data_IF_699673279584
#
_entry.id   IF_699673279584
#
_cell.length_a   1.000
_cell.length_b   1.000
_cell.length_c   1.000
_cell.angle_alpha   90.00
_cell.angle_beta   90.00
_cell.angle_gamma   90.00
#
_symmetry.space_group_name_H-M   'P 1'
#
loop_
_entity.id
_entity.type
_entity.pdbx_description
1 polymer ?
#
# COMPACT_ATOMS: atom_id res chain seq x y z
N UNK A 1 -11.26 -12.07 -5.20
CA UNK A 1 -11.66 -10.53 -5.33
C UNK A 1 -12.85 -10.29 -5.86
N UNK A 2 -13.41 -10.57 -7.04
CA UNK A 2 -14.56 -9.86 -7.37
C UNK A 2 -16.18 -10.90 -6.75
N UNK A 3 -15.81 -11.77 -6.01
CA UNK A 3 -16.92 -11.99 -4.93
C UNK A 3 -17.51 -11.74 -4.05
N UNK A 4 -16.52 -10.79 -3.15
CA UNK A 4 -16.41 -10.10 -1.89
C UNK A 4 -16.61 -8.65 -1.76
N UNK A 5 -17.09 -7.92 -2.65
CA UNK A 5 -16.79 -5.95 -2.87
C UNK A 5 -18.37 -6.32 -2.05
N UNK A 6 -18.41 -5.32 -1.46
CA UNK A 6 -19.84 -4.28 -1.21
C UNK A 6 -20.70 -4.58 -2.36
N UNK A 7 -22.04 -5.02 -2.29
CA UNK A 7 -22.78 -5.18 -3.69
C UNK A 7 -23.12 -3.50 -4.14
N UNK A 8 -22.83 -2.44 -3.57
CA UNK A 8 -23.11 -1.16 -4.10
C UNK A 8 -21.51 -0.60 -4.85
N UNK A 9 -20.54 -1.39 -5.00
CA UNK A 9 -19.21 -0.86 -5.44
C UNK A 9 -18.55 -1.43 -6.69
N UNK A 10 -18.18 -0.82 -7.50
CA UNK A 10 -17.93 -1.90 -9.22
C UNK A 10 -16.48 -1.85 -8.46
N UNK A 11 -15.83 -3.33 -8.92
CA UNK A 11 -15.00 -3.88 -8.62
C UNK A 11 -14.13 -3.92 -9.65
N UNK A 12 -12.80 -4.01 -9.77
CA UNK A 12 -11.78 -4.03 -11.20
C UNK A 12 -10.20 -4.72 -10.33
N UNK A 13 -10.23 -5.68 -11.17
CA UNK A 13 -8.78 -6.52 -11.16
C UNK A 13 -8.06 -5.87 -12.56
N UNK A 14 -7.00 -5.13 -11.94
CA UNK A 14 -6.02 -4.54 -13.48
C UNK A 14 -4.61 -5.05 -13.06
N UNK A 15 -3.66 -5.10 -14.46
CA UNK A 15 -2.27 -5.03 -13.89
C UNK A 15 -1.76 -3.77 -13.67
N UNK A 16 -0.58 -3.46 -13.35
CA UNK A 16 -0.28 -1.90 -12.91
C UNK A 16 0.15 -1.37 -14.23
N UNK A 17 0.52 -1.33 -15.37
CA UNK A 17 0.83 -0.28 -16.68
C UNK A 17 -0.88 -0.18 -16.49
N UNK A 18 -1.91 -1.21 -16.88
CA UNK A 18 -3.22 -0.97 -17.25
C UNK A 18 -3.84 0.54 -16.22
N UNK A 19 -3.42 0.04 -14.71
CA UNK A 19 -3.66 1.16 -13.57
C UNK A 19 -3.43 2.31 -13.51
N UNK A 20 -1.68 2.68 -14.54
CA UNK A 20 -1.79 3.33 -14.83
C UNK A 20 -2.26 4.34 -16.28
N UNK A 21 -2.24 3.42 -17.03
CA UNK A 21 -3.42 4.36 -17.86
C UNK A 21 -4.80 4.42 -17.91
N UNK A 22 -5.43 3.93 -16.73
CA UNK A 22 -7.07 4.23 -16.52
C UNK A 22 -6.46 5.36 -15.49
N UNK A 23 -5.70 5.26 -14.40
CA UNK A 23 -5.60 6.86 -14.22
C UNK A 23 -4.85 8.39 -14.62
N UNK A 24 -4.40 8.11 -15.51
CA UNK A 24 -4.45 9.15 -16.14
C UNK A 24 -5.13 9.40 -17.63
N UNK A 25 -6.70 8.68 -17.79
CA UNK A 25 -7.42 8.76 -18.52
C UNK A 25 -8.62 9.59 -17.84
N UNK A 26 -8.66 11.02 -18.33
CA UNK A 26 -9.52 12.30 -17.99
C UNK A 26 -11.24 11.23 -18.01
N UNK A 27 -11.81 10.04 -18.91
CA UNK A 27 -13.02 9.81 -18.67
C UNK A 27 -13.14 9.46 -16.80
N UNK A 28 -12.19 9.11 -15.96
CA UNK A 28 -12.24 8.53 -14.71
C UNK A 28 -11.81 9.86 -13.75
N UNK A 29 -11.67 10.34 -14.06
CA UNK A 29 -10.90 12.41 -13.22
C UNK A 29 -11.70 12.54 -12.07
N UNK A 30 -13.15 12.08 -12.40
CA UNK A 30 -14.11 12.47 -11.02
C UNK A 30 -14.52 11.04 -10.51
N UNK A 31 -13.78 10.18 -10.20
CA UNK A 31 -14.12 8.33 -9.98
C UNK A 31 -13.30 8.64 -8.46
N UNK A 32 -13.90 8.29 -7.28
CA UNK A 32 -13.03 8.21 -6.13
C UNK A 32 -12.72 6.70 -6.47
N UNK A 33 -11.54 6.49 -6.01
CA UNK A 33 -11.02 4.62 -5.91
C UNK A 33 -10.23 4.43 -4.79
N UNK A 34 -10.58 3.39 -3.93
CA UNK A 34 -9.95 2.35 -3.13
C UNK A 34 -8.79 1.51 -4.03
N UNK A 35 -7.79 2.16 -3.91
CA UNK A 35 -6.80 1.15 -4.81
C UNK A 35 -6.08 -0.38 -3.18
N UNK A 36 -6.40 -1.28 -4.15
CA UNK A 36 -5.86 -2.20 -3.07
C UNK A 36 -4.75 -2.92 -3.90
N UNK A 37 -3.33 -2.50 -3.37
CA UNK A 37 -2.00 -3.54 -3.72
C UNK A 37 -1.19 -4.40 -3.45
N UNK A 38 -0.93 -5.68 -3.82
CA UNK A 38 0.20 -6.55 -2.93
C UNK A 38 1.32 -6.23 -1.64
N UNK A 39 1.70 -5.87 -2.32
CA UNK A 39 2.96 -5.19 -2.23
C UNK A 39 3.51 -3.60 -2.03
N UNK A 40 4.43 -3.46 -1.03
CA UNK A 40 5.10 -2.02 -1.24
C UNK A 40 5.77 -1.72 -2.66
N UNK A 41 6.53 -2.46 -3.25
CA UNK A 41 7.19 -2.31 -4.05
C UNK A 41 5.95 -1.92 -5.67
N UNK A 42 4.85 -2.41 -5.76
CA UNK A 42 4.16 -2.32 -6.27
C UNK A 42 3.80 -0.32 -6.32
N UNK A 43 3.73 -0.15 -5.09
CA UNK A 43 3.33 1.05 -5.23
C UNK A 43 4.38 2.17 -5.34
N UNK A 44 5.92 1.83 -5.13
CA UNK A 44 6.97 2.37 -5.71
C UNK A 44 6.52 2.48 -7.19
N UNK A 45 6.72 0.99 -8.51
CA UNK A 45 6.23 1.13 -9.46
C UNK A 45 4.77 2.05 -9.78
N UNK A 46 4.04 2.46 -9.10
CA UNK A 46 2.63 3.23 -9.66
C UNK A 46 3.47 4.49 -9.57
N UNK A 47 3.91 5.04 -8.48
CA UNK A 47 5.19 6.25 -8.40
C UNK A 47 5.54 6.36 -9.61
N UNK A 48 6.35 5.49 -9.93
CA UNK A 48 7.58 5.57 -11.11
C UNK A 48 6.96 5.72 -12.35
N UNK A 49 5.68 5.00 -12.05
CA UNK A 49 4.23 5.72 -13.82
C UNK A 49 3.38 6.79 -13.61
N UNK A 50 3.93 7.23 -13.07
CA UNK A 50 3.49 9.07 -12.55
C UNK A 50 2.25 9.17 -11.77
N UNK A 51 1.79 8.28 -11.17
CA UNK A 51 0.50 8.47 -9.81
C UNK A 51 1.02 9.30 -8.91
N UNK A 52 0.10 10.17 -8.53
CA UNK A 52 0.53 10.81 -7.72
C UNK A 52 -0.48 10.38 -5.80
N UNK A 53 0.93 9.34 -5.44
CA UNK A 53 0.20 8.51 -4.49
C UNK A 53 0.66 9.07 -2.68
N UNK A 54 -0.14 9.58 -2.43
CA UNK A 54 0.15 10.95 -0.95
C UNK A 54 0.29 9.91 0.45
N UNK A 55 -0.69 9.22 0.16
CA UNK A 55 -0.78 8.50 1.81
C UNK A 55 -0.94 6.82 1.05
N UNK A 56 -0.17 5.88 2.32
CA UNK A 56 -0.66 4.23 1.68
C UNK A 56 -0.52 4.32 3.63
N UNK A 57 -1.70 3.08 3.40
CA UNK A 57 -2.17 2.21 4.56
C UNK A 57 -1.45 1.12 4.53
N UNK A 58 -0.97 0.49 5.25
CA UNK A 58 -0.40 -0.99 5.41
C UNK A 58 -1.57 -1.66 6.60
N UNK A 59 -2.65 -2.55 5.80
CA UNK A 59 -3.74 -2.91 6.75
C UNK A 59 -3.02 -4.50 6.92
N UNK A 60 -2.27 -5.51 6.38
CA UNK A 60 -2.13 -6.85 6.52
C UNK A 60 -0.98 -7.24 5.47
N UNK A 61 -0.05 -7.64 6.15
CA UNK A 61 0.96 -8.40 5.37
C UNK A 61 1.26 -9.70 6.18
N UNK A 62 1.18 -10.55 5.52
CA UNK A 62 1.25 -11.94 6.21
C UNK A 62 2.50 -12.32 6.46
N UNK A 63 2.85 -13.20 6.75
CA UNK A 63 4.18 -14.14 7.05
C UNK A 63 4.53 -14.53 6.70
N UNK A 64 6.03 -15.28 5.82
CA UNK A 64 6.74 -15.59 5.46
C UNK A 64 7.48 -16.34 6.07
N UNK A 65 8.98 -17.15 5.78
CA UNK A 65 10.13 -17.60 6.15
C UNK A 65 10.61 -16.30 5.65
N UNK A 66 11.79 -16.32 6.72
CA UNK A 66 12.44 -14.76 7.25
C UNK A 66 12.34 -12.98 7.19
N UNK A 67 11.01 -13.24 7.31
CA UNK A 67 10.30 -12.30 7.76
C UNK A 67 10.14 -11.96 9.56
N UNK A 68 10.39 -10.59 9.74
CA UNK A 68 9.92 -9.82 10.76
C UNK A 68 9.08 -9.33 11.05
N UNK A 69 8.53 -9.75 12.22
CA UNK A 69 6.38 -9.17 12.46
C UNK A 69 7.27 -8.07 13.56
N UNK A 70 6.02 -7.44 12.62
CA UNK A 70 6.21 -5.92 13.09
C UNK A 70 5.28 -5.37 14.06
N UNK A 71 3.87 -6.33 13.37
CA UNK A 71 2.51 -5.51 14.20
C UNK A 71 1.85 -6.94 14.22
N UNK A 72 0.66 -7.48 15.19
CA UNK A 72 -0.07 -8.26 14.73
C UNK A 72 -0.67 -9.22 13.11
N UNK A 73 -0.57 -7.76 12.31
CA UNK A 73 -1.27 -8.16 11.49
C UNK A 73 -0.26 -8.09 10.16
N UNK A 74 1.34 -7.33 10.49
CA UNK A 74 2.38 -7.18 9.60
C UNK A 74 3.31 -7.65 9.91
N UNK A 75 4.17 -8.46 8.99
CA UNK A 75 5.20 -8.91 8.97
C UNK A 75 5.90 -8.25 8.22
N UNK A 76 7.42 -8.09 7.40
CA UNK A 76 7.74 -7.47 6.72
C UNK A 76 9.41 -8.13 6.15
N UNK A 77 9.92 -7.97 5.06
CA UNK A 77 11.20 -9.13 5.03
C UNK A 77 12.12 -7.64 4.55
N UNK A 78 13.17 -7.79 3.87
CA UNK A 78 14.06 -6.94 3.97
C UNK A 78 13.54 -6.18 2.55
N UNK A 79 12.92 -6.95 1.30
CA UNK A 79 12.62 -5.86 0.28
C UNK A 79 11.55 -5.23 0.39
N UNK A 80 10.40 -5.49 1.32
CA UNK A 80 10.02 -4.78 1.63
C UNK A 80 9.83 -3.13 2.49
N UNK A 81 11.02 -3.60 3.67
CA UNK A 81 11.55 -2.20 4.30
C UNK A 81 12.10 -1.35 3.20
N UNK A 82 13.09 -1.96 1.86
CA UNK A 82 13.64 -1.12 1.07
C UNK A 82 12.70 -0.37 0.62
N UNK A 83 11.36 -1.11 -0.30
CA UNK A 83 10.55 -0.43 -0.71
C UNK A 83 9.96 0.98 0.26
N UNK A 84 9.59 0.77 1.46
CA UNK A 84 8.95 1.73 2.75
C UNK A 84 9.95 2.66 2.77
N UNK A 85 11.24 2.61 2.69
CA UNK A 85 12.02 3.23 2.94
C UNK A 85 12.36 4.16 1.44
N UNK A 86 12.16 3.77 0.29
CA UNK A 86 11.99 4.56 -1.01
C UNK A 86 10.48 5.15 -0.79
N UNK A 87 9.67 5.11 -0.57
CA UNK A 87 8.42 5.78 -0.79
C UNK A 87 8.24 6.62 0.49
N UNK A 88 8.96 6.42 1.69
CA UNK A 88 9.11 7.64 2.85
C UNK A 88 10.42 8.84 1.98
N UNK A 89 11.47 8.56 1.37
CA UNK A 89 11.85 9.44 1.21
C UNK A 89 11.37 10.00 -0.36
N UNK A 90 10.52 9.50 -1.05
CA UNK A 90 9.55 10.12 -1.68
C UNK A 90 8.25 11.39 -1.26
N UNK A 91 8.09 10.98 0.00
CA UNK A 91 7.55 11.85 0.70
C UNK A 91 5.97 11.63 1.10
N UNK A 92 6.00 10.04 0.78
CA UNK A 92 4.49 9.06 1.13
C UNK A 92 4.78 8.90 2.23
N UNK A 93 3.32 9.46 2.82
CA UNK A 93 2.48 8.79 4.09
C UNK A 93 2.65 7.56 4.59
N UNK A 94 3.49 6.83 5.32
CA UNK A 94 3.47 5.23 5.34
C UNK A 94 2.69 4.94 7.22
N UNK A 95 0.71 4.52 7.16
CA UNK A 95 0.53 4.20 8.16
C UNK A 95 0.08 2.78 8.49
N UNK A 96 0.01 2.12 9.77
CA UNK A 96 -0.45 0.79 9.93
C UNK A 96 -1.32 1.18 10.67
N UNK A 97 -2.77 0.38 10.18
CA UNK A 97 -3.94 0.49 10.27
C UNK A 97 -4.90 -0.73 9.45
N UNK A 98 -4.87 -1.60 10.54
CA UNK A 98 -5.78 -2.88 10.03
C UNK A 98 -7.11 -2.65 9.58
N UNK A 99 -8.11 -2.04 10.89
CA UNK A 99 -9.25 -1.89 10.03
C UNK A 99 -9.53 -0.35 10.94
N UNK A 100 -10.06 0.48 10.57
CA UNK A 100 -10.76 1.87 10.19
C UNK A 100 -11.24 2.48 11.77
N UNK A 101 -11.10 1.87 12.68
CA UNK A 101 -11.22 1.42 14.29
C UNK A 101 -9.42 2.03 15.30
N UNK A 102 -9.12 1.03 14.89
CA UNK A 102 -7.86 1.27 15.12
C UNK A 102 -7.33 2.84 14.46
N UNK A 103 -6.37 2.73 16.07
CA UNK A 103 -5.62 4.29 15.63
C UNK A 103 -4.29 3.57 14.94
N UNK A 104 -4.03 4.72 13.79
CA UNK A 104 -2.88 5.01 12.95
C UNK A 104 -1.63 4.58 13.65
N UNK A 105 -0.83 3.99 13.62
CA UNK A 105 0.83 4.27 13.51
C UNK A 105 1.22 4.67 12.80
N UNK A 106 2.61 5.29 12.50
CA UNK A 106 3.56 5.74 11.49
C UNK A 106 4.40 4.69 11.56
N UNK A 107 4.35 4.13 10.36
CA UNK A 107 5.04 2.51 10.06
C UNK A 107 6.79 3.15 9.90
N UNK A 108 7.18 4.13 9.62
CA UNK A 108 8.58 4.33 9.89
C UNK A 108 9.02 4.16 11.27
N UNK A 109 8.67 4.87 11.80
CA UNK A 109 8.72 5.12 13.67
C UNK A 109 8.81 3.60 14.12
N UNK A 110 8.16 2.83 13.92
CA UNK A 110 7.91 1.56 14.22
C UNK A 110 8.68 0.52 14.10
N UNK A 111 9.70 0.99 12.48
CA UNK A 111 10.20 0.33 11.85
C UNK A 111 11.90 0.58 12.81
N UNK A 112 11.86 1.62 12.85
CA UNK A 112 13.06 2.36 13.68
C UNK A 112 13.18 2.11 14.94
N UNK A 113 11.89 2.07 15.79
CA UNK A 113 11.69 0.81 17.12
C UNK A 113 12.18 0.10 17.05
N UNK A 114 12.09 -0.85 16.06
CA UNK A 114 12.54 -2.34 15.85
C UNK A 114 14.18 -2.63 15.62
N UNK A 115 14.49 -1.81 15.32
CA UNK A 115 16.26 -1.48 14.61
C UNK A 115 16.39 -2.24 13.20
N UNK A 116 14.93 -2.02 12.46
CA UNK A 116 14.77 -2.48 11.48
C UNK A 116 15.33 -1.27 10.41
N UNK A 117 15.75 -0.40 10.53
CA UNK A 117 16.11 0.99 9.40
C UNK A 117 17.15 1.37 10.11
#
# INVERSE_FOLDING_TARGET
MLQVAPGSTKTFVVDIEKTARVYNNPKYADLEVLMVVETPRDVVRLLDLGLDITDVNVGGMTYKENMTRISEAVSVGKDDIEAFSELDKRGVRLTLQQLPTNRPVQLMDLLRSKGLL
#
